data_IF_442870432304
#
_entry.id   IF_442870432304
#
_cell.length_a   1.000
_cell.length_b   1.000
_cell.length_c   1.000
_cell.angle_alpha   90.00
_cell.angle_beta   90.00
_cell.angle_gamma   90.00
#
_symmetry.space_group_name_H-M   'P 1'
#
loop_
_entity.id
_entity.type
_entity.pdbx_description
1 polymer ?
#
# COMPACT_ATOMS: atom_id res chain seq x y z
N UNK A 1 -22.12 24.19 17.46
CA UNK A 1 -21.62 23.36 17.91
C UNK A 1 -20.72 22.97 16.10
N UNK A 2 -19.75 21.93 16.04
CA UNK A 2 -19.38 21.72 14.84
C UNK A 2 -18.24 20.59 14.98
N UNK A 3 -18.69 19.14 14.48
CA UNK A 3 -17.70 18.05 14.49
C UNK A 3 -17.31 17.15 13.35
N UNK A 4 -15.70 17.39 13.67
CA UNK A 4 -15.25 16.98 12.14
C UNK A 4 -15.04 14.89 12.69
N UNK A 5 -15.39 13.76 12.47
CA UNK A 5 -15.32 12.76 12.69
C UNK A 5 -13.62 12.60 12.36
N UNK A 6 -13.66 12.91 11.38
CA UNK A 6 -12.44 12.46 10.01
C UNK A 6 -11.16 12.68 10.88
N UNK A 7 -11.25 13.99 11.62
CA UNK A 7 -10.00 15.27 11.83
C UNK A 7 -10.39 14.91 13.71
N UNK A 8 -10.88 14.03 14.24
CA UNK A 8 -11.16 13.87 15.51
C UNK A 8 -11.29 15.39 16.12
N UNK A 9 -11.90 16.45 15.53
CA UNK A 9 -11.78 17.85 15.90
C UNK A 9 -13.17 18.32 16.36
N UNK A 10 -13.65 18.90 17.56
CA UNK A 10 -14.53 20.01 17.69
C UNK A 10 -15.05 21.20 17.94
N UNK A 11 -15.61 22.01 17.69
CA UNK A 11 -15.39 23.21 18.12
C UNK A 11 -16.79 24.01 18.98
N UNK A 12 -16.76 23.98 20.05
CA UNK A 12 -17.94 24.74 21.17
C UNK A 12 -17.94 26.27 21.33
N UNK A 13 -18.74 26.42 21.80
CA UNK A 13 -19.07 28.14 22.70
C UNK A 13 -18.86 28.22 24.01
N UNK A 14 -17.34 28.30 24.13
CA UNK A 14 -16.74 28.65 25.26
C UNK A 14 -16.27 30.30 25.90
N UNK A 15 -16.70 31.04 26.84
CA UNK A 15 -16.52 32.89 27.08
C UNK A 15 -16.72 33.39 26.13
N UNK A 16 -17.78 33.02 25.42
CA UNK A 16 -18.54 34.48 24.30
C UNK A 16 -17.64 33.64 22.76
N UNK A 17 -16.86 33.11 23.19
CA UNK A 17 -15.71 32.59 21.82
C UNK A 17 -15.82 31.27 21.27
N UNK A 18 -15.37 30.85 20.15
CA UNK A 18 -15.80 29.55 19.65
C UNK A 18 -14.53 28.71 19.57
N UNK A 19 -14.23 28.19 20.75
CA UNK A 19 -13.27 27.57 21.01
C UNK A 19 -12.98 25.80 20.07
N UNK A 20 -11.80 25.33 19.60
CA UNK A 20 -11.97 24.15 18.75
C UNK A 20 -10.51 23.66 19.89
N UNK A 21 -11.39 21.97 20.37
CA UNK A 21 -10.95 21.01 21.08
C UNK A 21 -10.26 20.12 20.17
N UNK A 22 -8.88 19.36 19.93
CA UNK A 22 -8.60 18.77 19.38
C UNK A 22 -7.24 17.89 19.77
N UNK A 23 -7.26 16.35 19.50
CA UNK A 23 -6.07 16.04 19.79
C UNK A 23 -4.54 16.57 19.77
N UNK A 24 -3.28 16.38 20.32
CA UNK A 24 -2.39 16.90 19.35
C UNK A 24 -2.09 16.20 18.06
N UNK A 25 -1.88 16.82 16.99
CA UNK A 25 -1.98 16.41 15.66
C UNK A 25 -0.19 16.22 15.44
N UNK A 26 0.06 15.27 15.00
CA UNK A 26 1.54 14.96 14.40
C UNK A 26 2.36 16.22 13.43
N UNK A 27 3.17 16.68 14.26
CA UNK A 27 3.82 17.91 13.42
C UNK A 27 4.61 16.90 11.99
N UNK A 28 4.27 15.41 11.86
CA UNK A 28 4.71 14.55 10.63
C UNK A 28 3.57 14.56 9.61
N UNK A 29 3.67 15.59 8.84
CA UNK A 29 2.70 14.83 7.83
C UNK A 29 3.43 13.69 7.31
N UNK A 30 2.68 12.43 7.35
CA UNK A 30 3.07 11.37 6.31
C UNK A 30 3.63 11.69 5.31
N UNK A 31 4.85 11.46 5.57
CA UNK A 31 5.68 11.65 3.85
C UNK A 31 5.17 10.84 3.18
N UNK A 32 4.39 11.19 2.25
CA UNK A 32 4.01 10.09 1.13
C UNK A 32 5.14 9.69 0.54
N UNK A 33 5.97 8.68 0.41
CA UNK A 33 6.69 8.11 -0.15
C UNK A 33 5.93 7.29 -1.74
N UNK A 34 6.49 8.68 -2.70
CA UNK A 34 5.68 8.17 -3.89
C UNK A 34 7.12 7.34 -4.59
N UNK A 35 6.99 5.86 -4.98
CA UNK A 35 7.83 5.23 -5.38
C UNK A 35 7.13 5.11 -6.88
N UNK A 36 7.99 5.79 -7.62
CA UNK A 36 8.04 5.38 -9.83
C UNK A 36 8.30 4.07 -10.28
N UNK A 37 8.19 3.56 -10.53
CA UNK A 37 8.74 2.29 -10.97
C UNK A 37 8.40 2.35 -12.51
N UNK A 38 9.85 2.26 -13.79
CA UNK A 38 9.87 2.69 -14.92
C UNK A 38 10.25 1.21 -15.60
N UNK A 39 8.73 1.01 -16.23
CA UNK A 39 8.50 -0.76 -16.52
C UNK A 39 9.48 -0.85 -18.10
N UNK A 40 10.06 -1.03 -18.48
CA UNK A 40 10.79 -0.56 -19.86
C UNK A 40 9.99 -1.69 -20.89
N UNK A 41 9.38 -1.22 -22.03
CA UNK A 41 9.33 -1.67 -22.94
C UNK A 41 9.42 -3.30 -23.33
N UNK A 42 8.79 -4.18 -22.99
CA UNK A 42 9.65 -5.55 -23.04
C UNK A 42 10.52 -5.45 -24.31
N UNK A 43 10.47 -4.82 -25.39
CA UNK A 43 12.30 -4.98 -26.16
C UNK A 43 13.22 -4.10 -26.05
N UNK A 44 13.76 -4.26 -24.74
CA UNK A 44 14.56 -3.56 -24.09
C UNK A 44 14.98 -4.25 -22.91
N UNK A 45 15.58 -5.84 -22.92
CA UNK A 45 15.48 -6.57 -21.63
C UNK A 45 17.40 -6.04 -21.71
N UNK A 46 17.36 -4.82 -20.86
CA UNK A 46 18.49 -4.21 -20.56
C UNK A 46 18.52 -3.46 -19.31
N UNK A 47 18.10 -3.81 -18.09
CA UNK A 47 18.65 -3.42 -17.36
C UNK A 47 19.28 -4.27 -16.33
N UNK A 48 20.90 -4.33 -15.82
CA UNK A 48 20.87 -5.50 -15.02
C UNK A 48 20.72 -5.33 -13.75
N UNK A 49 19.57 -6.02 -13.63
CA UNK A 49 18.68 -6.24 -12.15
C UNK A 49 20.11 -7.26 -11.97
N UNK A 50 21.06 -7.08 -10.61
CA UNK A 50 22.20 -7.78 -9.67
C UNK A 50 21.73 -9.40 -10.66
N UNK A 51 22.82 -10.02 -10.70
CA UNK A 51 22.42 -11.55 -11.02
C UNK A 51 21.90 -12.60 -10.19
N UNK A 52 22.54 -12.09 -9.52
CA UNK A 52 22.06 -12.75 -8.01
C UNK A 52 20.67 -12.74 -7.22
N UNK A 53 20.34 -10.87 -7.48
CA UNK A 53 18.80 -10.61 -6.90
C UNK A 53 18.04 -11.41 -8.23
N UNK A 54 18.31 -11.74 -9.83
CA UNK A 54 16.91 -11.42 -10.81
C UNK A 54 17.10 -13.35 -10.42
N UNK A 55 18.46 -14.07 -10.34
CA UNK A 55 18.13 -15.68 -10.26
C UNK A 55 17.28 -15.86 -8.90
N UNK A 56 17.53 -14.99 -7.91
CA UNK A 56 16.93 -15.69 -6.48
C UNK A 56 15.53 -14.98 -6.56
N UNK A 57 14.96 -13.83 -6.91
CA UNK A 57 13.89 -13.43 -7.48
C UNK A 57 12.59 -14.73 -8.15
N UNK A 58 13.54 -14.81 -9.58
CA UNK A 58 13.05 -16.14 -10.40
C UNK A 58 12.61 -17.65 -9.34
N UNK A 59 13.91 -17.95 -8.75
CA UNK A 59 14.05 -18.86 -7.66
C UNK A 59 12.27 -18.84 -6.73
N UNK A 60 12.25 -17.70 -5.94
CA UNK A 60 11.08 -17.81 -5.09
C UNK A 60 9.77 -17.43 -5.43
N UNK A 61 9.83 -16.74 -6.56
CA UNK A 61 8.81 -16.80 -7.65
C UNK A 61 8.38 -18.37 -8.15
N UNK A 62 9.21 -19.11 -8.67
CA UNK A 62 8.98 -20.29 -9.25
C UNK A 62 8.58 -21.34 -7.79
N UNK A 63 9.15 -21.11 -6.43
CA UNK A 63 8.67 -21.92 -5.66
C UNK A 63 7.19 -21.19 -4.95
N UNK A 64 6.77 -20.04 -5.70
CA UNK A 64 5.69 -19.43 -4.93
C UNK A 64 4.81 -20.19 -6.05
N UNK A 65 4.77 -19.93 -7.27
CA UNK A 65 4.07 -20.77 -8.28
C UNK A 65 4.00 -22.79 -7.96
N UNK A 66 5.02 -23.24 -7.64
CA UNK A 66 4.44 -24.61 -7.70
C UNK A 66 3.86 -24.91 -5.87
N UNK A 67 3.90 -23.77 -5.30
CA UNK A 67 3.51 -24.17 -3.75
C UNK A 67 1.34 -23.71 -4.15
N UNK A 68 1.33 -22.70 -4.87
CA UNK A 68 0.15 -22.48 -5.24
C UNK A 68 -0.52 -23.12 -6.65
N UNK A 69 -0.12 -23.96 -7.25
CA UNK A 69 -0.48 -25.04 -8.35
C UNK A 69 -2.03 -25.08 -7.92
N UNK A 70 -2.51 -25.10 -7.32
CA UNK A 70 -4.01 -25.68 -7.21
C UNK A 70 -4.96 -24.41 -6.86
N UNK A 71 -4.30 -23.20 -6.71
CA UNK A 71 -4.59 -21.74 -7.10
C UNK A 71 -4.90 -21.87 -9.07
N UNK A 72 -4.00 -22.47 -9.98
CA UNK A 72 -4.17 -22.01 -11.09
C UNK A 72 -4.52 -23.06 -11.88
N UNK A 73 -4.96 -24.11 -11.30
CA UNK A 73 -5.43 -25.16 -11.93
C UNK A 73 -6.81 -24.54 -12.14
N UNK A 74 -7.31 -25.98 -13.01
CA UNK A 74 -8.40 -25.35 -14.15
C UNK A 74 -9.90 -25.64 -12.95
N UNK A 75 -10.75 -25.00 -12.26
CA UNK A 75 -11.61 -25.15 -11.15
C UNK A 75 -12.53 -26.32 -11.95
N UNK A 76 -12.10 -27.29 -11.22
CA UNK A 76 -13.04 -28.81 -11.63
C UNK A 76 -14.44 -28.72 -10.15
N UNK A 77 -15.44 -27.66 -11.17
CA UNK A 77 -16.57 -27.62 -10.24
C UNK A 77 -16.79 -26.82 -8.96
N UNK A 78 -18.07 -26.64 -8.66
CA UNK A 78 -18.63 -26.03 -7.73
C UNK A 78 -17.83 -26.39 -6.13
N UNK A 79 -17.60 -26.02 -5.40
CA UNK A 79 -17.56 -26.55 -4.14
C UNK A 79 -19.12 -26.84 -3.59
N UNK A 80 -19.73 -28.03 -2.69
CA UNK A 80 -20.83 -28.79 -2.47
C UNK A 80 -21.21 -27.66 -1.59
#
# INVERSE_FOLDING_TARGET
>A
MKVHWAKKWMTIPYEGDWVTLQGIVPEDYEAVFIKFYSIPDSDQQSTPLDPLLSSTLQSEVQALMTKCSDVFEEPHGLPP
#
